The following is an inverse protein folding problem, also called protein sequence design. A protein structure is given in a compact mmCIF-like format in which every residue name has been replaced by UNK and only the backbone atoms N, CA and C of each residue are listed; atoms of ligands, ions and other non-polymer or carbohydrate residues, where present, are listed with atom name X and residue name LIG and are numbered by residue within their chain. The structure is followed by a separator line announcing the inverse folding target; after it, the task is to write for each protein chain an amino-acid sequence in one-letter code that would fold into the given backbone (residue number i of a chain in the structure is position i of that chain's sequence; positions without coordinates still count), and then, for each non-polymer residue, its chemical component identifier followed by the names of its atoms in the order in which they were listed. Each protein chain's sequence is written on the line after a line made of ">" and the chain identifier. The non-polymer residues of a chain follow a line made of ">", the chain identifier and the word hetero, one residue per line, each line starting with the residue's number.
data_IF_424280269958
#
_entry.id   IF_424280269958
#
_cell.length_a   1.000
_cell.length_b   1.000
_cell.length_c   1.000
_cell.angle_alpha   90.00
_cell.angle_beta   90.00
_cell.angle_gamma   90.00
#
_symmetry.space_group_name_H-M   'P 1'
#
loop_
_entity.id
_entity.type
_entity.pdbx_description
1 polymer ?
#
# COMPACT_ATOMS: atom_id res chain seq x y z
N UNK A 1 -15.89 16.41 67.56
CA UNK A 1 -15.69 17.12 66.64
C UNK A 1 -13.83 17.10 66.48
N UNK A 2 -13.52 16.53 65.09
CA UNK A 2 -13.61 17.44 63.60
C UNK A 2 -13.69 16.00 62.69
N UNK A 3 -14.22 16.31 61.58
CA UNK A 3 -14.54 15.74 60.61
C UNK A 3 -13.24 14.58 59.58
N UNK A 4 -13.47 13.46 59.30
CA UNK A 4 -12.61 12.56 58.23
C UNK A 4 -13.04 13.94 57.18
N UNK A 5 -12.22 14.32 56.19
CA UNK A 5 -12.81 14.73 54.94
C UNK A 5 -12.06 13.39 54.14
N UNK A 6 -13.40 12.88 53.86
CA UNK A 6 -12.98 12.17 52.41
C UNK A 6 -12.14 12.91 51.23
N UNK A 7 -11.52 12.38 50.36
CA UNK A 7 -11.04 12.95 48.84
C UNK A 7 -11.99 12.85 48.41
N UNK A 8 -12.38 14.42 47.70
CA UNK A 8 -13.71 14.90 47.00
C UNK A 8 -13.05 14.48 45.81
N UNK A 9 -13.87 13.86 44.73
CA UNK A 9 -14.07 12.91 43.30
C UNK A 9 -14.29 14.00 42.58
N UNK A 10 -13.36 14.01 41.68
CA UNK A 10 -13.55 14.82 39.90
C UNK A 10 -11.96 15.07 39.73
N UNK A 11 -12.01 13.65 38.59
CA UNK A 11 -11.24 13.95 37.57
C UNK A 11 -11.93 12.87 36.39
N UNK A 12 -12.80 12.73 36.19
CA UNK A 12 -13.41 12.40 35.08
C UNK A 12 -13.66 13.73 33.99
N UNK A 13 -13.02 13.38 33.31
CA UNK A 13 -13.11 13.43 31.31
C UNK A 13 -12.30 13.51 30.77
N UNK A 14 -12.56 13.24 29.29
CA UNK A 14 -13.72 12.40 27.98
C UNK A 14 -12.82 11.49 27.40
N UNK A 15 -13.79 10.23 27.28
CA UNK A 15 -14.93 10.47 26.57
C UNK A 15 -14.67 9.99 25.20
N UNK A 16 -13.95 8.81 24.74
CA UNK A 16 -13.93 8.16 23.56
C UNK A 16 -14.41 7.13 23.46
N UNK A 17 -15.65 6.46 22.54
CA UNK A 17 -15.92 5.18 22.06
C UNK A 17 -14.84 4.25 22.27
N UNK A 18 -14.67 3.30 23.06
CA UNK A 18 -13.53 2.08 23.05
C UNK A 18 -13.02 1.59 21.71
N UNK A 19 -13.99 2.26 20.50
CA UNK A 19 -13.94 1.60 19.12
C UNK A 19 -13.25 3.05 18.49
N UNK A 20 -13.28 4.29 18.56
CA UNK A 20 -12.51 5.21 18.73
C UNK A 20 -11.17 4.91 19.02
N UNK A 21 -10.80 4.63 20.03
CA UNK A 21 -9.51 4.85 20.44
C UNK A 21 -8.92 3.43 19.74
N UNK A 22 -9.51 1.81 19.76
CA UNK A 22 -9.24 1.35 18.56
C UNK A 22 -8.90 1.86 17.37
N UNK A 23 -9.40 2.50 16.42
CA UNK A 23 -9.54 3.37 14.95
C UNK A 23 -8.12 4.50 14.98
N UNK A 24 -7.84 4.96 16.55
CA UNK A 24 -6.37 5.95 16.73
C UNK A 24 -5.77 4.83 16.44
N UNK A 25 -5.77 4.02 17.24
CA UNK A 25 -4.50 2.76 17.84
C UNK A 25 -4.20 1.96 16.08
N UNK A 26 -5.08 1.62 15.44
CA UNK A 26 -5.10 0.88 14.43
C UNK A 26 -4.36 2.15 13.25
N UNK A 27 -4.75 3.45 12.76
CA UNK A 27 -3.96 4.09 12.29
C UNK A 27 -2.87 4.23 12.34
N UNK A 28 -2.48 4.65 13.80
CA UNK A 28 -0.64 4.78 14.06
C UNK A 28 -0.17 3.44 13.94
N UNK A 29 -0.99 2.46 14.28
CA UNK A 29 0.10 1.22 13.94
C UNK A 29 0.28 0.88 12.41
N UNK A 30 -1.12 1.12 11.34
CA UNK A 30 -0.37 1.26 9.89
C UNK A 30 0.75 2.37 9.46
N UNK A 31 0.27 2.98 10.29
CA UNK A 31 1.98 4.09 9.87
C UNK A 31 2.78 3.45 9.80
N UNK A 32 2.86 2.88 11.42
CA UNK A 32 4.27 2.29 11.75
C UNK A 32 4.51 1.08 10.83
N UNK A 33 3.69 0.74 10.59
CA UNK A 33 3.44 -0.38 9.45
C UNK A 33 4.41 -0.43 7.97
N UNK A 34 3.50 1.07 7.59
CA UNK A 34 3.81 1.36 6.42
C UNK A 34 5.83 1.32 6.17
N UNK A 35 6.17 2.49 7.45
CA UNK A 35 7.52 2.73 7.71
C UNK A 35 8.21 1.55 7.40
N UNK A 36 8.02 0.59 8.30
CA UNK A 36 8.91 -0.42 8.28
C UNK A 36 8.84 -1.19 6.98
N UNK A 37 7.81 -1.48 6.15
CA UNK A 37 7.79 -1.95 5.34
C UNK A 37 8.62 -1.45 3.80
N UNK A 38 8.37 -0.19 3.79
CA UNK A 38 9.56 1.12 3.35
C UNK A 38 10.90 0.28 3.75
N UNK A 39 11.80 0.49 4.96
CA UNK A 39 12.79 0.63 4.90
C UNK A 39 13.29 -0.69 4.98
N UNK A 40 12.35 -2.26 5.19
CA UNK A 40 12.73 -3.47 4.84
C UNK A 40 12.88 -3.81 3.69
N UNK A 41 12.03 -2.76 2.50
CA UNK A 41 12.33 -2.94 1.10
C UNK A 41 13.58 -2.64 0.85
N UNK A 42 14.11 -1.56 1.77
CA UNK A 42 15.50 -0.80 1.20
C UNK A 42 17.43 -1.75 1.81
N UNK A 43 16.77 -2.57 2.29
CA UNK A 43 17.67 -3.47 2.83
C UNK A 43 17.65 -5.26 2.24
N UNK A 44 16.88 -5.09 1.52
CA UNK A 44 16.63 -6.69 1.10
C UNK A 44 17.42 -6.91 -0.32
N UNK A 45 17.39 -4.88 -0.98
CA UNK A 45 18.70 -5.23 -2.47
C UNK A 45 18.35 -3.72 -2.72
N UNK A 46 19.91 -3.09 -2.99
CA UNK A 46 19.84 -2.26 -2.80
C UNK A 46 18.59 -1.29 -4.44
N UNK A 47 17.89 -2.50 -4.52
CA UNK A 47 17.94 -2.29 -6.42
C UNK A 47 16.19 -2.38 -6.48
N UNK A 48 15.87 -3.09 -5.42
CA UNK A 48 14.65 -3.79 -5.30
C UNK A 48 13.62 -2.77 -4.34
N UNK A 49 13.38 -1.56 -4.43
CA UNK A 49 12.21 -1.12 -3.85
C UNK A 49 10.97 -1.57 -3.96
N UNK A 50 10.10 -1.20 -2.74
CA UNK A 50 8.87 -2.19 -1.62
C UNK A 50 7.86 -1.93 -3.86
N UNK A 51 7.79 -0.77 -3.98
CA UNK A 51 7.18 -0.60 -5.50
C UNK A 51 7.94 -1.60 -6.95
N UNK A 52 8.92 -1.79 -6.81
CA UNK A 52 9.85 -3.14 -7.76
C UNK A 52 9.19 -4.21 -7.34
N UNK A 53 9.36 -5.04 -5.89
CA UNK A 53 8.89 -5.84 -5.45
C UNK A 53 7.79 -6.38 -6.32
N UNK A 54 6.52 -5.46 -5.56
CA UNK A 54 5.48 -5.22 -5.76
C UNK A 54 5.13 -5.76 -7.35
N UNK A 55 5.44 -4.84 -8.02
CA UNK A 55 5.37 -4.54 -9.59
C UNK A 55 6.08 -6.88 -10.30
N UNK A 56 7.12 -7.10 -9.93
CA UNK A 56 7.78 -8.15 -9.77
C UNK A 56 6.51 -9.02 -9.71
N UNK A 57 6.00 -9.37 -8.48
CA UNK A 57 5.08 -10.49 -7.90
C UNK A 57 3.83 -10.29 -8.97
N UNK A 58 3.13 -8.72 -9.24
CA UNK A 58 1.72 -8.73 -9.91
C UNK A 58 2.24 -9.37 -11.40
N UNK A 59 3.59 -9.39 -12.17
CA UNK A 59 4.16 -10.39 -13.48
C UNK A 59 4.16 -11.53 -12.82
N UNK A 60 4.10 -12.23 -12.05
CA UNK A 60 4.71 -13.68 -11.29
C UNK A 60 3.23 -14.01 -11.50
N UNK A 61 2.38 -13.47 -10.91
CA UNK A 61 0.68 -13.81 -11.00
C UNK A 61 0.19 -14.04 -12.56
N UNK A 62 0.45 -12.47 -13.29
CA UNK A 62 -0.40 -12.27 -14.68
C UNK A 62 1.02 -12.22 -15.44
N UNK A 63 1.46 -12.88 -16.01
CA UNK A 63 2.65 -12.76 -17.19
C UNK A 63 1.79 -11.72 -18.24
N UNK A 64 2.69 -11.09 -18.91
CA UNK A 64 2.43 -10.20 -20.13
C UNK A 64 1.09 -9.09 -19.91
N UNK A 65 1.79 -8.22 -18.78
CA UNK A 65 0.92 -7.10 -18.69
C UNK A 65 1.67 -5.42 -18.97
N UNK A 66 0.66 -5.05 -19.33
CA UNK A 66 1.30 -3.15 -19.52
C UNK A 66 1.77 -2.71 -18.24
N UNK A 67 2.46 -1.91 -18.31
CA UNK A 67 2.66 -0.81 -17.09
C UNK A 67 1.77 -0.01 -16.89
N UNK A 68 0.88 -0.14 -17.80
CA UNK A 68 -0.64 1.10 -17.03
C UNK A 68 -1.14 0.37 -16.30
N UNK A 69 -1.46 -0.78 -16.57
CA UNK A 69 -2.11 -1.87 -15.78
C UNK A 69 -1.55 -1.76 -13.83
N UNK A 70 -0.48 -2.08 -14.17
CA UNK A 70 0.06 -2.36 -12.95
C UNK A 70 0.25 -0.46 -12.13
N UNK A 71 0.28 0.45 -12.27
CA UNK A 71 0.18 1.96 -12.19
C UNK A 71 -1.36 2.06 -12.01
N UNK A 72 -2.33 1.22 -12.54
CA UNK A 72 -3.62 1.62 -12.27
C UNK A 72 -3.97 0.79 -10.79
N UNK A 73 -3.75 -0.34 -10.21
CA UNK A 73 -3.63 -1.50 -9.65
C UNK A 73 -2.67 -0.80 -8.36
N UNK A 74 -1.81 -0.13 -8.88
CA UNK A 74 -1.13 0.35 -7.32
C UNK A 74 -0.96 1.46 -6.34
N UNK A 75 -2.29 1.97 -7.43
CA UNK A 75 -2.52 3.87 -7.21
C UNK A 75 -1.11 4.15 -6.89
N UNK A 76 -0.02 3.93 -8.30
CA UNK A 76 0.91 4.73 -8.48
C UNK A 76 1.23 5.70 -9.23
N UNK A 77 1.59 6.71 -9.95
CA UNK A 77 1.95 7.87 -10.68
C UNK A 77 2.42 7.14 -12.19
N UNK A 78 2.18 7.12 -13.25
CA UNK A 78 2.72 6.66 -14.35
C UNK A 78 4.48 7.15 -14.32
N UNK A 79 4.82 8.25 -13.64
CA UNK A 79 6.25 8.59 -13.75
C UNK A 79 7.09 7.81 -13.00
N UNK A 80 6.41 7.20 -12.12
CA UNK A 80 7.26 6.30 -10.99
C UNK A 80 7.17 4.96 -11.59
N UNK A 81 5.72 4.15 -12.07
CA UNK A 81 6.13 2.95 -12.33
C UNK A 81 7.05 2.96 -14.03
N UNK A 82 7.03 4.16 -14.90
CA UNK A 82 7.55 3.63 -15.66
C UNK A 82 9.60 3.93 -14.92
N UNK A 83 9.74 4.83 -14.29
CA UNK A 83 11.02 4.96 -14.05
C UNK A 83 11.42 3.29 -13.03
N UNK A 84 10.46 2.87 -12.42
CA UNK A 84 10.71 1.37 -11.65
C UNK A 84 10.94 0.17 -12.92
N UNK A 85 10.24 0.27 -14.22
CA UNK A 85 9.66 -0.44 -15.09
C UNK A 85 11.59 -0.66 -15.22
N UNK A 86 11.75 0.72 -15.82
CA UNK A 86 13.35 0.92 -16.84
C UNK A 86 14.44 0.40 -15.69
N UNK A 87 14.54 0.61 -14.16
CA UNK A 87 15.18 0.12 -13.82
C UNK A 87 15.44 -1.54 -13.44
N UNK A 88 14.51 -2.13 -13.55
CA UNK A 88 14.00 -3.69 -13.74
C UNK A 88 14.84 -4.27 -14.52
N UNK A 89 14.22 -3.61 -16.30
CA UNK A 89 14.72 -3.90 -17.21
C UNK A 89 15.84 -3.78 -17.50
N UNK A 90 17.21 -2.52 -16.74
CA UNK A 90 18.13 -2.35 -16.46
C UNK A 90 19.29 -3.54 -16.08
N UNK A 91 18.65 -3.85 -14.85
CA UNK A 91 18.50 -4.96 -13.91
C UNK A 91 18.98 -6.16 -14.39
N UNK A 92 18.47 -6.48 -15.84
CA UNK A 92 17.91 -7.71 -16.36
C UNK A 92 16.74 -8.31 -15.93
N UNK A 93 15.99 -7.90 -14.91
CA UNK A 93 14.60 -8.71 -14.01
C UNK A 93 13.81 -9.00 -14.55
N UNK A 94 13.25 -7.77 -16.16
CA UNK A 94 12.38 -7.72 -16.54
C UNK A 94 12.71 -7.62 -18.40
N UNK A 95 11.74 -7.79 -19.14
CA UNK A 95 11.73 -7.61 -20.33
C UNK A 95 10.64 -6.93 -21.04
N UNK A 96 10.53 -6.35 -21.88
CA UNK A 96 9.49 -5.53 -22.85
C UNK A 96 8.91 -7.00 -23.94
N UNK A 97 7.95 -7.11 -24.11
CA UNK A 97 7.99 -7.61 -25.53
C UNK A 97 6.74 -7.05 -26.33
N UNK A 98 6.56 -6.98 -27.40
CA UNK A 98 5.79 -6.30 -28.08
C UNK A 98 4.33 -7.65 -28.55
N UNK A 99 3.00 -6.48 -27.63
CA UNK A 99 1.62 -7.77 -26.91
C UNK A 99 1.38 -8.16 -28.74
N UNK A 100 1.25 -9.36 -28.79
CA UNK A 100 0.82 -9.93 -29.95
C UNK A 100 -0.53 -10.15 -30.37
N UNK A 101 -1.39 -9.32 -29.57
CA UNK A 101 -2.36 -9.11 -30.11
C UNK A 101 -2.74 -7.76 -30.47
N UNK A 102 -1.90 -6.48 -30.18
CA UNK A 102 -1.51 -5.35 -30.25
C UNK A 102 -0.36 -4.63 -30.32
N UNK A 103 0.57 -4.82 -31.94
CA UNK A 103 2.01 -4.70 -31.94
C UNK A 103 2.11 -2.96 -31.55
N UNK A 104 1.37 -2.29 -31.27
CA UNK A 104 1.55 -0.50 -30.74
C UNK A 104 1.78 -0.82 -28.87
N UNK A 105 1.57 -2.33 -28.53
CA UNK A 105 1.52 -1.90 -27.19
C UNK A 105 2.94 -2.68 -26.71
N UNK A 106 3.36 -2.55 -25.73
CA UNK A 106 4.74 -3.22 -24.91
C UNK A 106 3.94 -3.95 -23.37
N UNK A 107 4.24 -5.39 -23.06
CA UNK A 107 4.05 -6.01 -22.46
C UNK A 107 5.35 -5.98 -21.89
N UNK A 108 5.23 -6.53 -20.51
CA UNK A 108 6.39 -6.85 -19.36
C UNK A 108 6.51 -8.49 -18.86
N UNK A 109 7.70 -9.05 -19.13
CA UNK A 109 7.90 -10.25 -18.65
C UNK A 109 8.98 -10.43 -17.87
N UNK A 110 8.84 -11.51 -16.88
CA UNK A 110 9.93 -11.50 -15.95
C UNK A 110 10.90 -12.45 -16.73
N UNK A 111 11.98 -12.08 -16.55
CA UNK A 111 13.13 -12.84 -16.94
C UNK A 111 13.72 -14.36 -15.64
N UNK A 112 14.08 -15.14 -16.60
CA UNK A 112 14.18 -16.08 -15.38
C UNK A 112 15.52 -15.84 -14.06
N UNK A 113 15.82 -14.37 -14.29
CA UNK A 113 16.93 -13.83 -13.45
C UNK A 113 15.72 -13.10 -12.48
N UNK A 114 15.01 -12.23 -12.59
CA UNK A 114 13.45 -11.35 -11.67
C UNK A 114 12.83 -12.46 -11.15
N UNK A 115 12.81 -13.70 -11.81
CA UNK A 115 12.01 -14.68 -11.17
C UNK A 115 12.51 -15.41 -9.50
N UNK A 116 14.09 -15.88 -9.67
CA UNK A 116 14.86 -16.48 -8.73
C UNK A 116 15.24 -15.51 -8.12
N UNK A 117 15.07 -13.90 -8.20
CA UNK A 117 15.30 -12.82 -7.41
C UNK A 117 14.14 -12.28 -6.51
N UNK A 118 12.95 -12.33 -7.11
CA UNK A 118 11.81 -12.58 -6.11
C UNK A 118 11.70 -13.41 -5.57
N UNK A 119 11.69 -15.02 -5.89
CA UNK A 119 11.49 -16.02 -4.93
C UNK A 119 12.41 -15.73 -3.48
N UNK A 120 13.61 -15.39 -4.08
CA UNK A 120 14.74 -14.92 -2.89
C UNK A 120 14.18 -13.79 -2.34
N UNK A 121 13.67 -12.87 -2.40
CA UNK A 121 12.88 -11.69 -1.68
C UNK A 121 11.74 -12.23 -0.84
N UNK A 122 10.98 -13.35 -1.56
CA UNK A 122 9.56 -13.60 -1.23
C UNK A 122 10.17 -14.48 0.34
N UNK A 123 10.83 -15.61 -0.08
CA UNK A 123 11.36 -16.41 1.16
C UNK A 123 11.91 -15.50 2.61
N UNK A 124 12.70 -14.78 2.06
CA UNK A 124 13.58 -13.40 3.06
C UNK A 124 12.50 -12.54 4.21
N UNK A 125 11.30 -12.77 3.05
CA UNK A 125 9.84 -11.29 3.63
C UNK A 125 9.08 -12.31 4.72
N UNK A 126 9.03 -13.82 4.04
CA UNK A 126 8.24 -14.69 4.70
C UNK A 126 8.72 -14.95 5.98
N UNK A 127 9.76 -14.97 5.93
CA UNK A 127 11.22 -15.48 7.23
C UNK A 127 11.07 -14.44 8.18
N UNK A 128 11.19 -13.55 7.78
CA UNK A 128 10.97 -11.97 8.69
C UNK A 128 9.48 -11.73 9.15
N UNK A 129 8.54 -12.31 8.30
CA UNK A 129 6.68 -12.26 9.00
C UNK A 129 7.08 -12.84 9.97
N UNK A 130 7.03 -14.74 9.93
CA UNK A 130 7.33 -15.54 10.59
C UNK A 130 8.40 -15.27 12.05
N UNK A 131 9.48 -14.66 12.19
CA UNK A 131 10.40 -14.42 13.01
C UNK A 131 9.58 -13.37 13.68
N UNK A 132 8.56 -12.40 13.48
CA UNK A 132 7.69 -11.48 14.50
C UNK A 132 7.16 -12.02 15.04
N UNK A 133 6.23 -12.76 14.09
CA UNK A 133 4.98 -13.27 14.58
C UNK A 133 5.24 -15.29 15.59
N UNK A 134 6.14 -14.97 15.64
CA UNK A 134 6.46 -16.61 16.43
C UNK A 134 6.08 -16.86 17.63
N UNK A 135 6.06 -15.73 18.66
CA UNK A 135 5.43 -15.65 19.84
C UNK A 135 3.72 -15.48 19.88
N UNK A 136 3.17 -15.14 18.85
CA UNK A 136 1.45 -15.21 18.70
C UNK A 136 0.91 -16.44 18.74
N UNK A 137 -0.16 -17.32 19.71
CA UNK A 137 -0.39 -18.31 19.23
C UNK A 137 -1.57 -18.13 17.38
N UNK A 138 -1.71 -19.29 17.05
CA UNK A 138 -1.99 -19.42 15.76
C UNK A 138 -3.80 -19.09 15.89
N UNK A 139 -4.40 -19.22 16.73
CA UNK A 139 -5.58 -18.24 16.85
C UNK A 139 -5.89 -16.75 16.18
N UNK A 140 -4.60 -15.89 16.93
CA UNK A 140 -5.22 -15.01 16.87
C UNK A 140 -4.11 -14.58 15.60
N UNK A 141 -3.05 -15.43 14.95
CA UNK A 141 -2.44 -15.07 13.60
C UNK A 141 -3.61 -15.44 12.75
N UNK A 142 -4.54 -16.20 12.51
CA UNK A 142 -5.48 -16.68 11.45
C UNK A 142 -6.66 -15.16 11.73
N UNK A 143 -6.99 -14.76 13.01
CA UNK A 143 -7.74 -13.90 13.43
C UNK A 143 -6.81 -12.40 12.82
N UNK A 144 -6.01 -12.35 12.70
CA UNK A 144 -5.11 -11.12 12.28
C UNK A 144 -5.34 -11.29 10.50
N UNK A 145 -4.81 -12.20 10.17
CA UNK A 145 -4.99 -12.61 8.65
C UNK A 145 -6.61 -12.26 8.27
N UNK A 146 -7.46 -12.62 8.68
CA UNK A 146 -8.40 -11.85 8.39
C UNK A 146 -9.36 -10.50 8.47
N UNK A 147 -8.99 -10.08 9.49
CA UNK A 147 -8.70 -8.41 9.47
C UNK A 147 -8.47 -7.95 8.78
N UNK A 148 -6.60 -8.24 8.36
CA UNK A 148 -5.95 -7.82 7.57
C UNK A 148 -6.87 -7.84 5.77
N UNK A 149 -7.25 -8.74 5.72
CA UNK A 149 -8.47 -9.27 4.46
C UNK A 149 -9.31 -8.48 4.74
N UNK A 150 -10.38 -8.52 5.50
CA UNK A 150 -11.23 -7.56 5.69
C UNK A 150 -11.71 -6.00 5.24
N UNK A 151 -9.89 -5.61 5.69
CA UNK A 151 -9.78 -4.16 5.87
C UNK A 151 -9.36 -4.25 4.58
N UNK A 152 -8.25 -4.79 3.49
CA UNK A 152 -7.76 -4.67 2.67
C UNK A 152 -8.71 -4.74 0.85
N UNK A 153 -10.14 -5.64 1.46
CA UNK A 153 -11.60 -5.56 0.30
C UNK A 153 -12.08 -4.60 0.37
N UNK A 154 -12.00 -3.23 1.27
CA UNK A 154 -12.23 -2.02 0.98
C UNK A 154 -11.66 -1.50 -0.37
N UNK A 155 -12.72 -0.94 -1.01
CA UNK A 155 -11.92 -0.53 -2.80
C UNK A 155 -11.44 0.56 -2.27
N UNK A 156 -10.05 1.04 -3.15
CA UNK A 156 -9.48 2.34 -3.48
C UNK A 156 -10.17 3.42 -3.82
N UNK A 157 -11.21 3.51 -4.45
CA UNK A 157 -11.76 4.43 -5.14
C UNK A 157 -13.23 4.92 -4.01
N UNK A 158 -12.85 6.14 -3.30
CA UNK A 158 -13.97 6.87 -3.42
C UNK A 158 -14.43 6.97 -5.03
N UNK A 159 -15.58 7.15 -5.22
CA UNK A 159 -16.14 7.36 -6.70
C UNK A 159 -15.54 9.18 -7.08
N UNK A 160 -14.53 8.99 -8.52
CA UNK A 160 -14.74 10.57 -8.49
C UNK A 160 -16.03 11.54 -8.37
N UNK A 161 -16.99 10.76 -8.45
CA UNK A 161 -17.90 12.09 -8.54
C UNK A 161 -18.25 13.07 -7.23
N UNK A 162 -17.14 12.85 -6.32
CA UNK A 162 -16.86 13.71 -5.12
C UNK A 162 -15.94 14.83 -5.32
N UNK A 163 -14.83 14.87 -6.57
CA UNK A 163 -14.19 15.76 -6.99
C UNK A 163 -14.60 16.47 -7.69
N UNK A 164 -15.15 16.52 -8.32
CA UNK A 164 -15.71 17.44 -9.44
C UNK A 164 -17.01 18.43 -8.74
N UNK A 165 -17.73 17.95 -7.51
CA UNK A 165 -18.54 18.44 -6.87
C UNK A 165 -18.10 19.75 -5.80
N UNK A 166 -16.71 19.31 -5.86
CA UNK A 166 -16.27 20.52 -4.72
C UNK A 166 -15.51 21.58 -5.59
N UNK A 167 -15.28 21.40 -7.08
CA UNK A 167 -14.87 22.89 -7.48
C UNK A 167 -16.04 24.08 -7.45
N UNK A 168 -15.68 24.68 -6.89
CA UNK A 168 -16.05 26.34 -6.18
C UNK A 168 -16.57 26.57 -8.38
N UNK A 169 -17.91 27.24 -8.41
CA UNK A 169 -18.27 27.59 -9.54
C UNK A 169 -17.51 28.73 -10.18
N UNK A 170 -16.46 28.87 -11.08
CA UNK A 170 -15.73 29.62 -11.97
C UNK A 170 -16.50 30.93 -11.83
N UNK A 171 -16.59 31.69 -10.96
CA UNK A 171 -17.34 33.37 -10.93
C UNK A 171 -15.88 33.91 -11.41
N UNK A 172 -15.79 34.18 -12.90
CA UNK A 172 -15.85 35.41 -13.73
C UNK A 172 -16.75 35.34 -14.51
N UNK A 173 -17.76 36.85 -13.96
CA UNK A 173 -18.35 37.42 -14.92
C UNK A 173 -17.87 38.17 -15.62
N UNK A 174 -17.72 37.65 -16.98
CA UNK A 174 -17.89 38.30 -18.33
C UNK A 174 -19.03 38.86 -18.66
N UNK A 175 -19.00 40.23 -18.07
CA UNK A 175 -20.08 40.72 -18.78
C UNK A 175 -19.22 42.45 -19.94
N UNK A 176 -18.94 42.17 -21.00
CA UNK A 176 -18.98 42.82 -21.69
C UNK A 176 -20.00 44.01 -21.85
N UNK A 177 -19.79 45.10 -22.46
CA UNK A 177 -20.35 46.00 -22.84
C UNK A 177 -19.64 47.18 -23.38
N UNK A 178 -19.34 47.57 -24.80
CA UNK A 178 -19.09 49.10 -25.18
C UNK A 178 -18.15 49.65 -25.09
#
# INVERSE_FOLDING_TARGET
>A
MTAAETPDETTVVPGGCPADAAVETIQREMTVFARRARASAGRMHPELSLVSYTLLGHLEERDGRRATDLAAHYALDKSTVSRQVSALERAGLIERRVDPDDHRVQVLHLTASGRRVLDRVTERRRAAFRERLADWPEEELLRFAAYLERYNAWPDAAPEQERDRAAPPDTYGWTGTH
#
